data_IF_179392769190
#
_entry.id   IF_179392769190
#
_cell.length_a   1.000
_cell.length_b   1.000
_cell.length_c   1.000
_cell.angle_alpha   90.00
_cell.angle_beta   90.00
_cell.angle_gamma   90.00
#
_symmetry.space_group_name_H-M   'P 1'
#
loop_
_entity.id
_entity.type
_entity.pdbx_description
1 polymer ?
#
# COMPACT_ATOMS: atom_id res chain seq x y z
N UNK A 1 -18.49 66.15 -53.33
CA UNK A 1 -17.42 65.97 -52.42
C UNK A 1 -17.50 64.44 -51.92
N UNK A 2 -16.61 63.78 -52.56
CA UNK A 2 -15.52 62.72 -51.84
C UNK A 2 -14.96 62.96 -50.23
N UNK A 3 -14.82 62.13 -49.96
CA UNK A 3 -14.38 60.57 -50.10
C UNK A 3 -14.90 59.57 -49.03
N UNK A 4 -14.46 58.30 -49.78
CA UNK A 4 -14.08 56.83 -48.99
C UNK A 4 -13.96 56.91 -48.02
N UNK A 5 -14.67 55.93 -47.07
CA UNK A 5 -13.64 54.98 -45.92
C UNK A 5 -13.46 53.66 -45.49
N UNK A 6 -12.75 53.29 -46.89
CA UNK A 6 -12.84 51.65 -46.17
C UNK A 6 -12.03 51.69 -45.11
N UNK A 7 -12.61 50.26 -44.48
CA UNK A 7 -11.74 49.79 -43.06
C UNK A 7 -11.58 48.55 -43.49
N UNK A 8 -10.55 48.03 -43.11
CA UNK A 8 -9.98 47.07 -43.27
C UNK A 8 -9.88 46.15 -42.00
N UNK A 9 -9.92 45.50 -42.08
CA UNK A 9 -9.58 44.13 -41.01
C UNK A 9 -8.90 44.12 -39.59
N UNK A 10 -9.85 43.30 -38.98
CA UNK A 10 -8.89 42.42 -38.41
C UNK A 10 -10.34 41.35 -37.26
N UNK A 11 -9.70 40.09 -38.22
CA UNK A 11 -11.01 38.72 -37.50
C UNK A 11 -9.35 38.42 -36.89
N UNK A 12 -10.08 38.85 -35.10
CA UNK A 12 -9.30 37.89 -34.40
C UNK A 12 -10.17 36.62 -34.05
N UNK A 13 -9.48 36.17 -35.17
CA UNK A 13 -9.54 34.26 -34.57
C UNK A 13 -8.27 34.50 -33.44
N UNK A 14 -8.84 34.91 -31.91
CA UNK A 14 -7.63 34.16 -31.08
C UNK A 14 -8.67 33.12 -30.44
N UNK A 15 -7.56 31.96 -30.89
CA UNK A 15 -7.66 30.20 -30.20
C UNK A 15 -8.71 30.58 -28.98
N UNK A 16 -10.14 29.89 -28.60
CA UNK A 16 -10.36 29.35 -27.46
C UNK A 16 -9.60 28.18 -27.23
N UNK A 17 -8.41 28.11 -27.45
CA UNK A 17 -7.60 27.46 -26.96
C UNK A 17 -7.10 27.91 -24.99
N UNK A 18 -8.21 27.35 -24.19
CA UNK A 18 -8.48 27.44 -23.05
C UNK A 18 -7.24 26.74 -22.99
N UNK A 19 -6.25 26.54 -23.09
CA UNK A 19 -5.41 25.43 -22.10
C UNK A 19 -6.03 25.45 -20.88
N UNK A 20 -6.68 23.94 -20.81
CA UNK A 20 -6.61 23.02 -19.56
C UNK A 20 -5.54 23.03 -18.80
N UNK A 21 -5.74 24.43 -17.56
CA UNK A 21 -4.45 24.41 -16.91
C UNK A 21 -4.17 22.78 -16.59
N UNK A 22 -2.60 22.46 -17.25
CA UNK A 22 -2.43 21.20 -16.69
C UNK A 22 -2.37 20.91 -15.51
N UNK A 23 -3.36 19.37 -15.11
CA UNK A 23 -3.70 18.59 -13.72
C UNK A 23 -2.50 19.07 -13.13
N UNK A 24 -2.42 19.39 -12.17
CA UNK A 24 -1.09 19.66 -10.74
C UNK A 24 -0.98 18.53 -10.37
N UNK A 25 -0.51 17.41 -10.63
CA UNK A 25 -0.34 15.93 -9.82
C UNK A 25 0.00 16.66 -7.95
N UNK A 26 -0.89 15.57 -7.19
CA UNK A 26 -0.15 15.98 -5.69
C UNK A 26 0.09 14.94 -5.01
N UNK A 27 1.18 14.65 -3.89
CA UNK A 27 1.47 13.72 -3.27
C UNK A 27 0.21 14.04 -2.31
N UNK A 28 0.01 12.41 -1.90
CA UNK A 28 -0.75 12.38 -0.91
C UNK A 28 -0.60 11.23 0.61
N UNK A 29 0.45 10.54 0.32
CA UNK A 29 1.21 9.75 1.10
C UNK A 29 2.23 10.73 1.93
N UNK A 30 1.97 10.48 3.40
CA UNK A 30 3.09 10.81 4.19
C UNK A 30 4.67 10.49 3.89
N UNK A 31 4.26 9.30 2.90
CA UNK A 31 5.97 9.03 2.46
C UNK A 31 6.02 9.10 1.25
N UNK A 32 5.12 9.73 0.56
CA UNK A 32 5.25 9.82 -1.12
C UNK A 32 4.52 8.00 -1.53
N UNK A 33 4.22 7.13 -1.11
CA UNK A 33 3.36 6.06 -1.10
C UNK A 33 2.00 6.18 -2.02
N UNK A 34 1.38 7.37 -2.05
CA UNK A 34 0.40 8.10 -3.21
C UNK A 34 0.57 9.27 -3.52
N UNK A 35 -0.38 8.99 -4.78
CA UNK A 35 -0.28 10.34 -5.66
C UNK A 35 -1.62 10.58 -6.05
N UNK A 36 -2.69 11.88 -5.95
CA UNK A 36 -3.60 11.97 -6.70
C UNK A 36 -3.42 13.05 -8.04
N UNK A 37 -4.42 12.50 -9.28
CA UNK A 37 -4.88 13.20 -9.81
C UNK A 37 -6.03 14.10 -10.19
N UNK A 38 -5.62 15.59 -9.87
CA UNK A 38 -7.35 16.02 -9.87
C UNK A 38 -8.17 16.07 -11.03
N UNK A 39 -7.53 15.47 -12.11
CA UNK A 39 -7.88 15.50 -13.93
C UNK A 39 -9.30 14.29 -13.30
N UNK A 40 -8.75 13.35 -13.17
CA UNK A 40 -9.81 12.25 -13.07
C UNK A 40 -10.08 12.15 -11.87
N UNK A 41 -9.82 12.54 -10.42
CA UNK A 41 -10.24 12.30 -9.09
C UNK A 41 -9.50 11.15 -8.43
N UNK A 42 -8.88 10.23 -9.56
CA UNK A 42 -8.11 9.14 -8.52
C UNK A 42 -6.52 9.17 -7.95
N UNK A 43 -6.99 8.48 -7.13
CA UNK A 43 -5.16 8.23 -6.35
C UNK A 43 -4.16 7.22 -6.76
N UNK A 44 -3.57 7.21 -6.62
CA UNK A 44 -2.58 6.29 -7.63
C UNK A 44 -1.93 5.44 -5.96
N UNK A 45 -1.18 4.38 -6.62
CA UNK A 45 -0.44 3.86 -5.53
C UNK A 45 0.76 4.14 -6.32
N UNK A 46 1.83 4.69 -5.96
CA UNK A 46 3.07 4.81 -6.31
C UNK A 46 3.57 3.09 -7.05
N UNK A 47 4.10 3.44 -8.27
CA UNK A 47 4.64 1.69 -8.89
C UNK A 47 5.83 1.32 -6.99
N UNK A 48 6.42 2.12 -7.32
CA UNK A 48 7.71 1.62 -6.21
C UNK A 48 7.47 0.85 -5.19
N UNK A 49 6.39 1.12 -4.61
CA UNK A 49 5.57 0.79 -3.28
C UNK A 49 5.01 -0.69 -3.29
N UNK A 50 5.17 -0.89 -4.57
CA UNK A 50 4.94 -2.53 -4.26
C UNK A 50 6.05 -3.43 -5.72
N UNK A 51 7.13 -2.65 -5.89
CA UNK A 51 8.33 -3.04 -6.64
C UNK A 51 8.96 -4.70 -6.07
N UNK A 52 9.55 -5.37 -6.48
CA UNK A 52 9.76 -6.71 -6.49
C UNK A 52 8.78 -7.72 -6.17
N UNK A 53 7.82 -7.20 -6.45
CA UNK A 53 6.21 -7.93 -5.83
C UNK A 53 6.11 -8.44 -7.95
N UNK A 54 5.78 -9.98 -7.89
CA UNK A 54 5.44 -10.45 -9.20
C UNK A 54 4.22 -10.23 -9.22
N UNK A 55 3.72 -10.22 -10.89
CA UNK A 55 2.37 -10.16 -10.94
C UNK A 55 1.29 -10.77 -10.14
N UNK A 56 1.26 -12.18 -9.91
CA UNK A 56 0.53 -12.74 -9.06
C UNK A 56 0.39 -12.90 -7.39
N UNK A 57 1.51 -12.06 -7.18
CA UNK A 57 1.37 -11.50 -5.97
C UNK A 57 1.02 -9.86 -5.62
N UNK A 58 0.99 -9.04 -6.39
CA UNK A 58 0.24 -8.13 -7.23
C UNK A 58 -1.45 -8.36 -7.41
N UNK A 59 -1.82 -9.34 -8.34
CA UNK A 59 -2.90 -9.57 -8.44
C UNK A 59 -3.70 -10.11 -7.17
N UNK A 60 -3.08 -10.74 -6.05
CA UNK A 60 -3.31 -11.03 -5.02
C UNK A 60 -3.55 -9.77 -4.38
N UNK A 61 -2.94 -8.64 -3.75
CA UNK A 61 -3.38 -7.70 -3.42
C UNK A 61 -4.47 -6.34 -3.96
N UNK A 62 -4.33 -6.95 -5.48
CA UNK A 62 -5.70 -6.21 -6.04
C UNK A 62 -7.20 -7.04 -5.48
N UNK A 63 -6.52 -8.02 -5.66
CA UNK A 63 -8.19 -9.19 -5.53
C UNK A 63 -8.86 -8.82 -4.01
N UNK A 64 -8.09 -9.14 -3.19
CA UNK A 64 -8.42 -8.65 -1.86
C UNK A 64 -8.23 -7.21 -1.51
N UNK A 65 -7.97 -6.13 -2.16
CA UNK A 65 -8.43 -4.82 -1.77
C UNK A 65 -9.08 -4.31 -3.08
N UNK A 66 -9.90 -4.93 -4.02
CA UNK A 66 -10.85 -4.96 -4.27
C UNK A 66 -12.22 -3.69 -3.98
N UNK A 67 -12.16 -3.73 -2.79
CA UNK A 67 -13.25 -2.53 -2.67
C UNK A 67 -12.76 -1.16 -2.77
N UNK A 68 -11.51 -1.34 -2.52
CA UNK A 68 -10.47 -0.04 -3.14
C UNK A 68 -9.83 0.22 -4.52
N UNK A 69 -8.87 -0.76 -4.20
CA UNK A 69 -7.55 -1.13 -5.13
C UNK A 69 -8.07 -2.05 -6.64
N UNK A 70 -7.93 -0.82 -7.62
CA UNK A 70 -8.17 -1.75 -8.87
C UNK A 70 -7.06 -1.24 -9.68
N UNK A 71 -6.24 -2.35 -11.09
CA UNK A 71 -5.64 -1.79 -11.66
C UNK A 71 -6.08 -1.15 -12.65
N UNK A 72 -4.88 0.00 -12.80
CA UNK A 72 -5.32 0.70 -13.65
C UNK A 72 -5.32 0.46 -15.09
N UNK A 73 -6.21 0.86 -15.63
CA UNK A 73 -6.30 0.33 -17.86
C UNK A 73 -5.26 1.32 -18.37
N UNK A 74 -5.15 1.21 -19.08
CA UNK A 74 -3.50 1.84 -20.22
C UNK A 74 -4.32 3.14 -20.54
N UNK A 75 -5.55 3.08 -21.05
CA UNK A 75 -6.21 5.19 -21.04
C UNK A 75 -6.33 5.39 -20.08
N UNK A 76 -6.18 5.28 -18.66
CA UNK A 76 -6.07 6.39 -17.02
C UNK A 76 -4.59 6.34 -17.54
N UNK A 77 -3.89 5.58 -17.82
CA UNK A 77 -1.93 5.82 -17.58
C UNK A 77 -2.18 6.95 -18.20
N UNK A 78 -2.47 6.66 -20.12
CA UNK A 78 -2.14 7.50 -21.14
C UNK A 78 -2.45 9.28 -20.80
N UNK A 79 -3.95 8.72 -19.90
CA UNK A 79 -4.50 10.26 -19.44
C UNK A 79 -3.43 11.21 -18.73
N UNK A 80 -2.74 10.60 -17.79
CA UNK A 80 -1.47 11.15 -16.90
C UNK A 80 -1.13 12.20 -18.03
N UNK A 81 -0.54 11.80 -19.19
CA UNK A 81 -0.10 12.95 -20.20
C UNK A 81 -0.26 14.17 -19.74
N UNK A 82 0.54 14.99 -19.73
CA UNK A 82 0.52 16.51 -20.14
C UNK A 82 0.67 17.14 -18.45
N UNK A 83 0.08 15.99 -17.26
CA UNK A 83 0.10 16.99 -16.41
C UNK A 83 1.38 17.00 -15.56
N UNK A 84 1.28 17.56 -14.41
CA UNK A 84 2.45 18.67 -14.34
C UNK A 84 2.78 17.73 -12.32
N UNK A 85 4.17 17.77 -12.25
CA UNK A 85 4.24 18.68 -10.41
C UNK A 85 3.68 19.66 -9.90
N UNK A 86 3.77 20.13 -8.50
CA UNK A 86 3.50 21.02 -7.93
C UNK A 86 4.58 22.53 -8.57
N UNK A 87 4.21 23.81 -8.95
CA UNK A 87 5.39 24.51 -9.16
C UNK A 87 6.51 24.82 -8.22
N UNK A 88 7.97 24.60 -9.05
CA UNK A 88 8.98 24.14 -8.21
C UNK A 88 9.44 22.77 -8.15
N UNK A 89 8.74 21.85 -7.42
CA UNK A 89 8.95 20.18 -7.69
C UNK A 89 9.29 19.65 -9.21
N UNK A 90 10.01 18.30 -8.66
CA UNK A 90 10.03 17.45 -9.65
C UNK A 90 8.68 16.69 -9.69
N UNK A 91 8.42 16.06 -10.74
CA UNK A 91 7.56 14.57 -10.56
C UNK A 91 7.62 13.36 -10.08
N UNK A 92 9.03 13.17 -9.31
CA UNK A 92 10.02 11.92 -8.40
C UNK A 92 9.01 12.67 -6.85
N UNK A 93 9.35 13.91 -6.35
CA UNK A 93 8.28 14.26 -5.55
C UNK A 93 6.59 14.33 -5.01
N UNK A 94 6.58 14.00 -6.23
CA UNK A 94 4.96 13.86 -6.37
C UNK A 94 4.90 12.45 -6.51
N UNK A 95 4.86 11.34 -7.33
CA UNK A 95 4.60 10.13 -8.02
C UNK A 95 6.02 8.84 -7.38
N UNK A 96 6.78 9.53 -6.37
CA UNK A 96 7.93 8.59 -5.91
C UNK A 96 8.79 8.04 -6.93
N UNK A 97 9.93 7.56 -6.51
CA UNK A 97 11.60 7.64 -7.13
C UNK A 97 10.79 6.39 -8.32
N UNK A 98 11.64 6.77 -9.12
CA UNK A 98 11.64 6.40 -11.03
C UNK A 98 12.22 4.80 -10.97
N UNK A 99 11.72 4.11 -11.00
CA UNK A 99 12.33 2.74 -11.39
C UNK A 99 13.72 2.95 -11.94
N UNK A 100 14.31 3.90 -12.97
CA UNK A 100 15.11 4.00 -13.90
C UNK A 100 15.44 6.14 -14.77
N UNK A 101 16.34 5.51 -14.55
CA UNK A 101 16.59 7.18 -15.81
C UNK A 101 17.32 6.62 -17.06
N UNK A 102 16.83 6.55 -18.19
CA UNK A 102 17.25 5.93 -19.45
C UNK A 102 18.44 7.17 -19.89
N UNK A 103 19.81 6.93 -20.11
CA UNK A 103 20.75 7.86 -20.55
C UNK A 103 20.43 9.34 -20.30
N UNK A 104 20.27 9.83 -22.05
CA UNK A 104 19.83 11.50 -22.07
C UNK A 104 18.46 11.67 -21.71
N UNK A 105 17.66 10.65 -21.00
CA UNK A 105 15.89 11.00 -21.46
C UNK A 105 15.88 11.16 -19.76
N UNK A 106 14.37 11.80 -19.29
CA UNK A 106 14.40 12.11 -17.29
C UNK A 106 13.96 10.45 -17.01
N UNK A 107 13.37 10.72 -15.65
CA UNK A 107 12.73 10.27 -14.97
C UNK A 107 11.63 8.87 -15.98
N UNK A 108 11.68 7.56 -15.50
CA UNK A 108 10.72 6.91 -15.75
C UNK A 108 9.75 5.75 -14.82
N UNK A 109 8.60 5.85 -14.68
CA UNK A 109 8.09 4.66 -14.20
C UNK A 109 7.08 3.57 -14.91
N UNK A 110 7.76 2.58 -14.23
CA UNK A 110 7.15 1.17 -14.85
C UNK A 110 6.46 0.50 -13.91
N UNK A 111 5.03 -0.46 -14.66
CA UNK A 111 4.40 -0.68 -13.76
C UNK A 111 3.51 -1.87 -14.40
N UNK A 112 3.15 -2.81 -13.51
CA UNK A 112 1.67 -3.92 -14.69
C UNK A 112 0.55 -3.42 -14.16
N UNK A 113 -0.28 -3.22 -15.12
CA UNK A 113 -1.50 -2.35 -15.31
C UNK A 113 -2.57 -3.91 -15.51
N UNK A 114 -3.98 -3.54 -16.06
CA UNK A 114 -4.95 -4.38 -16.21
C UNK A 114 -4.94 -4.96 -17.32
N UNK A 115 -4.64 -4.82 -18.22
CA UNK A 115 -3.87 -5.67 -19.25
C UNK A 115 -2.73 -7.03 -19.12
N UNK A 116 -2.77 -8.10 -20.22
CA UNK A 116 -1.68 -8.89 -20.19
C UNK A 116 -0.95 -9.21 -21.42
N UNK A 117 -1.09 -8.32 -22.27
CA UNK A 117 0.25 -7.74 -23.14
C UNK A 117 -0.48 -6.17 -23.98
N UNK A 118 0.92 -5.49 -23.70
CA UNK A 118 2.46 -5.30 -23.01
C UNK A 118 1.92 -6.15 -21.68
N UNK A 119 2.95 -6.47 -21.05
CA UNK A 119 2.46 -6.90 -19.69
C UNK A 119 2.81 -6.14 -18.35
N UNK A 120 3.16 -4.54 -19.52
CA UNK A 120 3.29 -3.45 -18.22
C UNK A 120 3.28 -1.87 -19.09
N UNK A 121 2.66 -0.54 -18.24
CA UNK A 121 2.63 0.35 -19.20
C UNK A 121 3.58 1.48 -18.24
N UNK A 122 4.49 2.16 -19.28
CA UNK A 122 5.39 3.22 -18.66
C UNK A 122 4.82 4.46 -19.16
N UNK A 123 5.18 5.59 -18.24
CA UNK A 123 5.35 7.04 -18.28
C UNK A 123 6.89 7.17 -17.79
N UNK A 124 6.70 8.41 -18.44
CA UNK A 124 8.21 9.32 -18.43
C UNK A 124 7.93 11.00 -18.48
N UNK A 125 8.78 11.29 -17.65
CA UNK A 125 9.75 12.84 -18.39
C UNK A 125 10.67 12.76 -18.97
N UNK A 126 10.75 13.71 -20.10
CA UNK A 126 11.86 13.95 -20.65
C UNK A 126 12.64 15.20 -20.95
N UNK A 127 12.25 16.30 -20.34
CA UNK A 127 12.90 17.30 -20.47
C UNK A 127 12.75 18.25 -19.11
N UNK A 128 13.83 18.82 -18.85
CA UNK A 128 14.21 19.52 -17.64
C UNK A 128 13.36 20.76 -17.61
N UNK A 129 13.36 21.28 -16.41
CA UNK A 129 13.08 20.66 -15.08
C UNK A 129 11.91 19.52 -15.22
N UNK A 130 12.55 18.08 -14.87
CA UNK A 130 11.35 17.16 -14.89
C UNK A 130 9.73 17.03 -14.23
N UNK A 131 9.39 18.18 -14.67
CA UNK A 131 7.95 18.21 -13.80
C UNK A 131 6.87 18.41 -14.59
N UNK A 132 6.83 17.68 -15.73
CA UNK A 132 5.87 17.30 -16.58
C UNK A 132 6.08 16.06 -17.26
N UNK A 133 4.51 15.12 -17.48
CA UNK A 133 4.74 14.18 -18.09
C UNK A 133 4.29 13.91 -19.79
N UNK A 134 5.49 13.38 -20.24
CA UNK A 134 5.60 13.49 -22.11
C UNK A 134 5.22 12.51 -22.75
N UNK A 135 5.78 11.16 -22.52
CA UNK A 135 5.59 10.24 -23.15
C UNK A 135 4.76 9.01 -21.90
N UNK A 136 4.40 8.22 -22.67
CA UNK A 136 3.63 6.88 -21.97
C UNK A 136 3.66 5.69 -23.06
N UNK A 137 3.51 4.79 -22.85
CA UNK A 137 3.39 3.77 -23.76
C UNK A 137 3.62 2.22 -23.02
N UNK A 138 3.10 1.04 -24.02
CA UNK A 138 2.96 -0.30 -23.30
C UNK A 138 4.57 -0.90 -23.32
N UNK A 139 4.96 -1.28 -22.34
CA UNK A 139 6.23 -2.62 -22.25
C UNK A 139 6.36 -4.13 -22.28
N UNK A 140 6.66 -4.50 -22.80
CA UNK A 140 7.15 -5.89 -22.93
C UNK A 140 8.26 -6.63 -21.68
N UNK A 141 7.94 -7.60 -21.06
CA UNK A 141 9.12 -8.22 -20.15
C UNK A 141 9.20 -7.36 -18.98
N UNK A 142 8.13 -6.89 -18.43
CA UNK A 142 7.99 -5.82 -17.34
C UNK A 142 8.87 -6.37 -16.48
N UNK A 143 8.95 -7.26 -15.34
CA UNK A 143 9.32 -8.77 -15.06
C UNK A 143 10.88 -7.97 -14.19
N UNK A 144 11.11 -7.90 -15.72
CA UNK A 144 13.22 -7.85 -15.71
C UNK A 144 13.28 -6.43 -15.00
N UNK A 145 13.00 -5.46 -14.96
CA UNK A 145 12.90 -4.24 -14.74
C UNK A 145 12.35 -3.81 -13.39
N UNK A 146 12.14 -4.82 -12.27
CA UNK A 146 11.59 -5.14 -10.82
C UNK A 146 10.57 -4.29 -10.81
N UNK A 147 9.43 -3.82 -11.23
CA UNK A 147 8.44 -2.57 -11.55
C UNK A 147 7.41 -3.45 -10.40
N UNK A 148 6.59 -2.53 -9.92
CA UNK A 148 5.74 -2.60 -8.97
C UNK A 148 4.65 -2.60 -9.76
N UNK A 149 3.07 -2.29 -9.77
CA UNK A 149 1.68 -1.72 -9.89
C UNK A 149 1.12 -0.61 -10.31
N UNK A 150 1.05 -0.38 -11.41
CA UNK A 150 0.13 0.70 -11.71
C UNK A 150 -1.88 0.41 -11.08
N UNK A 151 -1.90 0.89 -10.62
CA UNK A 151 -3.04 1.04 -9.04
C UNK A 151 -3.49 2.42 -9.04
N UNK A 152 -4.97 2.24 -8.69
CA UNK A 152 -5.66 3.64 -8.58
C UNK A 152 -6.99 2.68 -7.51
N UNK A 153 -7.22 4.15 -6.70
CA UNK A 153 -8.02 4.09 -5.97
C UNK A 153 -9.50 5.30 -5.91
N UNK A 154 -10.63 5.32 -6.43
CA UNK A 154 -11.74 6.35 -6.07
C UNK A 154 -11.65 7.02 -4.59
N UNK A 155 -11.25 6.75 -4.21
CA UNK A 155 -11.01 6.87 -2.43
C UNK A 155 -10.01 7.16 -1.92
N UNK A 156 -9.63 8.20 -1.26
CA UNK A 156 -8.46 8.78 -0.42
C UNK A 156 -7.99 7.52 0.01
N UNK A 157 -6.99 6.95 -0.15
CA UNK A 157 -6.13 5.47 0.99
C UNK A 157 -6.23 5.84 1.93
N UNK A 158 -5.53 7.22 2.65
CA UNK A 158 -4.85 7.85 3.86
C UNK A 158 -6.48 7.99 4.58
N UNK A 159 -7.27 8.14 4.36
CA UNK A 159 -9.10 7.48 4.87
C UNK A 159 -9.81 7.35 5.11
N UNK A 160 -9.17 5.94 4.70
CA UNK A 160 -9.91 4.76 4.43
C UNK A 160 -9.49 4.18 6.05
N UNK A 161 -10.99 3.27 6.84
CA UNK A 161 -10.40 2.47 8.30
C UNK A 161 -9.19 1.50 8.32
N UNK A 162 -8.41 2.25 9.28
CA UNK A 162 -7.00 2.27 9.02
C UNK A 162 -6.76 1.63 10.86
N UNK A 163 -5.33 0.88 10.71
CA UNK A 163 -5.25 0.03 11.72
C UNK A 163 -4.82 0.89 12.93
N UNK A 164 -5.60 0.62 14.31
CA UNK A 164 -5.33 1.43 15.59
C UNK A 164 -4.72 0.98 16.40
N UNK A 165 -4.01 1.67 17.39
CA UNK A 165 -3.22 0.47 18.89
C UNK A 165 -4.45 1.38 19.33
N UNK A 166 -4.76 0.34 20.28
CA UNK A 166 -5.79 0.32 21.25
C UNK A 166 -5.53 -0.26 22.27
N UNK A 167 -4.34 -0.41 22.37
CA UNK A 167 -3.79 -1.12 24.03
C UNK A 167 -3.00 -0.42 25.06
N UNK A 168 -3.28 -0.07 26.39
CA UNK A 168 -2.36 0.34 26.94
C UNK A 168 -1.00 0.09 26.98
N UNK A 169 -0.27 -1.26 26.49
CA UNK A 169 0.88 -1.41 26.32
C UNK A 169 1.19 -2.08 24.64
N UNK A 170 -0.02 -1.21 23.98
CA UNK A 170 0.54 -1.54 22.51
C UNK A 170 0.34 -3.19 22.04
N UNK A 171 -0.69 -3.90 23.14
CA UNK A 171 -0.92 -5.25 22.83
C UNK A 171 -2.48 -5.76 22.22
N UNK A 172 -2.55 -4.29 21.71
CA UNK A 172 -3.92 -4.16 21.08
C UNK A 172 -4.06 -3.74 20.07
N UNK A 173 -4.54 -4.24 18.51
CA UNK A 173 -4.70 -3.26 17.35
C UNK A 173 -5.83 -3.53 16.93
N UNK A 174 -6.48 -2.54 16.82
CA UNK A 174 -8.22 -2.61 16.05
C UNK A 174 -7.91 -2.55 14.37
N UNK A 175 -8.48 -2.76 13.55
CA UNK A 175 -9.32 -3.19 12.21
C UNK A 175 -10.61 -2.89 11.89
N UNK A 176 -10.51 -1.21 11.95
CA UNK A 176 -11.54 -0.15 11.69
C UNK A 176 -12.96 -0.98 10.52
N UNK A 177 -11.90 -1.52 9.73
CA UNK A 177 -12.66 -1.99 8.59
C UNK A 177 -13.53 -3.39 8.79
N UNK A 178 -12.99 -4.39 9.72
CA UNK A 178 -13.71 -5.41 10.01
C UNK A 178 -14.14 -5.58 11.25
N UNK A 179 -14.38 -4.04 11.63
CA UNK A 179 -14.63 -4.29 13.57
C UNK A 179 -13.57 -5.16 14.45
N UNK A 180 -12.44 -5.65 13.52
CA UNK A 180 -12.15 -7.07 14.62
C UNK A 180 -11.00 -6.61 15.08
N UNK A 181 -10.73 -6.79 17.10
CA UNK A 181 -9.47 -6.09 17.49
C UNK A 181 -8.36 -7.47 17.66
N UNK A 182 -7.58 -6.99 16.93
CA UNK A 182 -6.12 -7.73 17.36
C UNK A 182 -4.91 -8.42 18.89
N UNK A 183 -4.95 -9.31 18.95
CA UNK A 183 -3.59 -9.40 19.97
C UNK A 183 -2.27 -9.01 18.99
N UNK A 184 -1.63 -8.11 19.55
CA UNK A 184 0.24 -8.46 19.29
C UNK A 184 0.41 -9.80 19.37
N UNK A 185 1.10 -10.26 18.13
CA UNK A 185 1.45 -11.36 17.68
C UNK A 185 2.34 -11.73 18.63
N UNK A 186 3.32 -10.83 18.68
CA UNK A 186 4.82 -10.98 19.66
C UNK A 186 4.15 -11.16 21.47
N UNK A 187 3.37 -11.30 21.61
CA UNK A 187 3.01 -11.32 22.98
C UNK A 187 2.94 -13.30 23.28
N UNK A 188 3.08 -14.01 21.84
CA UNK A 188 2.93 -15.13 21.97
C UNK A 188 4.56 -15.78 21.38
N UNK A 189 5.17 -15.13 21.14
CA UNK A 189 6.40 -15.80 20.81
C UNK A 189 7.21 -16.82 21.70
N UNK A 190 7.75 -17.53 21.08
CA UNK A 190 8.13 -18.80 22.24
C UNK A 190 6.80 -19.62 22.40
N UNK A 191 5.89 -19.33 22.14
CA UNK A 191 4.72 -20.37 22.75
C UNK A 191 4.27 -21.68 21.44
N UNK A 192 4.23 -22.79 22.16
CA UNK A 192 4.14 -23.69 20.91
C UNK A 192 2.09 -23.11 20.67
N UNK A 193 1.72 -24.01 19.90
CA UNK A 193 0.12 -23.95 19.57
C UNK A 193 -0.37 -24.63 20.89
N UNK A 194 -0.30 -25.56 21.34
CA UNK A 194 -1.20 -25.99 22.72
C UNK A 194 -1.62 -25.23 23.70
N UNK A 195 0.31 -24.14 24.09
CA UNK A 195 -0.08 -23.40 25.36
C UNK A 195 -0.83 -22.37 24.83
N UNK A 196 -0.89 -22.04 23.26
CA UNK A 196 -1.91 -20.56 22.90
C UNK A 196 -3.24 -21.13 23.11
N UNK A 197 -3.47 -22.50 22.72
CA UNK A 197 -5.05 -22.87 22.73
C UNK A 197 -5.25 -23.00 23.85
N UNK A 198 -4.55 -23.68 25.00
CA UNK A 198 -5.19 -23.63 26.39
C UNK A 198 -5.20 -22.38 26.92
N UNK A 199 -4.60 -21.07 26.62
CA UNK A 199 -4.49 -19.62 26.96
C UNK A 199 -6.28 -19.42 26.05
N UNK A 200 -6.74 -19.29 24.97
CA UNK A 200 -7.72 -19.34 23.83
C UNK A 200 -8.85 -19.83 25.43
N UNK A 201 -8.29 -21.35 25.56
CA UNK A 201 -9.37 -21.42 26.11
C UNK A 201 -9.92 -20.70 27.15
N UNK A 202 -8.85 -20.83 28.06
CA UNK A 202 -9.24 -19.89 29.30
C UNK A 202 -9.70 -18.20 29.25
N UNK A 203 -9.73 -17.60 27.90
CA UNK A 203 -10.18 -16.47 27.58
C UNK A 203 -11.32 -16.33 26.38
N UNK A 204 -12.33 -16.61 26.64
CA UNK A 204 -13.46 -17.49 25.41
C UNK A 204 -13.77 -16.34 24.68
N UNK A 205 -13.56 -15.22 25.34
CA UNK A 205 -13.57 -13.96 23.86
C UNK A 205 -12.99 -13.98 23.05
N UNK A 206 -11.50 -14.80 22.83
CA UNK A 206 -10.99 -14.87 21.99
C UNK A 206 -11.09 -16.21 21.39
N UNK A 207 -10.27 -16.25 19.83
CA UNK A 207 -10.15 -17.10 18.75
C UNK A 207 -8.95 -17.05 18.43
N UNK A 208 -8.46 -18.43 17.70
CA UNK A 208 -7.56 -18.04 16.26
C UNK A 208 -8.40 -17.08 15.05
N UNK A 209 -7.33 -16.60 14.23
CA UNK A 209 -7.86 -15.91 13.72
C UNK A 209 -7.80 -16.79 12.30
N UNK A 210 -8.55 -16.60 11.12
CA UNK A 210 -8.62 -17.64 9.85
C UNK A 210 -7.82 -16.67 8.69
N UNK A 211 -7.14 -17.54 7.72
CA UNK A 211 -6.21 -16.68 7.23
C UNK A 211 -6.93 -16.32 5.99
N UNK A 212 -8.20 -15.68 5.83
CA UNK A 212 -8.62 -14.81 5.25
C UNK A 212 -8.96 -13.73 5.89
N UNK A 213 -8.89 -13.82 7.27
CA UNK A 213 -8.82 -12.51 8.00
C UNK A 213 -7.21 -11.72 8.35
N UNK A 214 -6.59 -12.45 8.06
CA UNK A 214 -5.07 -12.32 8.56
C UNK A 214 -4.30 -11.68 7.40
N UNK A 215 -4.98 -11.98 5.61
CA UNK A 215 -5.04 -11.62 4.82
C UNK A 215 -6.09 -10.82 3.86
N UNK A 216 -6.94 -10.32 5.05
CA UNK A 216 -7.51 -8.89 4.85
C UNK A 216 -6.87 -7.80 5.08
N UNK A 217 -5.59 -8.00 6.17
CA UNK A 217 -4.86 -6.80 6.79
C UNK A 217 -3.41 -6.52 5.65
N UNK A 218 -3.68 -7.07 4.82
CA UNK A 218 -2.85 -6.81 3.55
C UNK A 218 -3.55 -5.45 2.66
N UNK A 219 -2.44 -4.01 2.66
CA UNK A 219 -2.90 -2.85 2.08
C UNK A 219 -3.37 -2.11 3.27
N UNK A 220 -3.51 -2.75 4.59
CA UNK A 220 -3.78 -1.78 5.75
C UNK A 220 -2.68 -0.56 5.66
N UNK A 221 -3.20 0.32 5.96
CA UNK A 221 -2.39 1.68 7.01
C UNK A 221 -2.45 1.30 8.42
N UNK A 222 -1.59 1.85 9.22
CA UNK A 222 -1.51 1.77 10.75
C UNK A 222 -2.09 3.83 10.49
N UNK A 223 -2.73 4.03 11.46
CA UNK A 223 -3.38 5.45 12.02
C UNK A 223 -2.14 6.21 12.27
N UNK A 224 -2.56 7.41 11.58
CA UNK A 224 -1.51 8.90 12.21
C UNK A 224 -0.01 8.22 11.75
N UNK A 225 0.25 7.31 10.80
CA UNK A 225 1.42 7.25 10.16
C UNK A 225 2.72 6.93 11.18
N UNK A 226 1.98 6.22 11.90
CA UNK A 226 2.64 5.21 13.06
C UNK A 226 3.54 4.13 12.44
N UNK A 227 4.73 3.53 12.67
CA UNK A 227 4.90 2.21 12.17
C UNK A 227 4.39 1.31 12.56
N UNK A 228 4.24 0.29 11.94
CA UNK A 228 3.65 -0.78 12.08
C UNK A 228 3.99 -1.89 12.95
N UNK A 229 5.58 -1.59 13.51
CA UNK A 229 6.25 -2.28 14.84
C UNK A 229 5.50 -1.97 16.15
N UNK A 230 5.12 -0.33 16.00
CA UNK A 230 4.76 0.32 17.35
C UNK A 230 3.06 -0.35 17.41
N UNK A 231 2.44 -0.86 16.13
CA UNK A 231 0.78 -1.45 16.43
C UNK A 231 0.42 -2.67 16.48
N UNK A 232 1.75 -3.55 16.09
CA UNK A 232 1.22 -4.98 15.62
C UNK A 232 2.83 -5.46 16.90
N UNK A 233 3.27 -4.84 17.41
CA UNK A 233 4.80 -5.38 18.27
C UNK A 233 5.57 -5.72 17.44
N UNK A 234 7.09 -5.72 18.34
CA UNK A 234 7.77 -6.49 17.76
C UNK A 234 7.74 -7.54 16.57
N UNK A 235 8.81 -7.68 15.35
CA UNK A 235 8.55 -8.17 14.66
C UNK A 235 9.26 -9.74 14.96
N UNK A 236 8.79 -10.67 14.53
CA UNK A 236 9.71 -11.83 14.50
C UNK A 236 11.26 -11.91 13.54
N UNK A 237 11.57 -11.12 12.61
CA UNK A 237 12.28 -11.31 11.48
C UNK A 237 12.63 -9.84 11.21
N UNK A 238 14.00 -9.30 10.75
CA UNK A 238 13.61 -8.47 10.01
C UNK A 238 14.67 -9.13 8.57
N UNK A 239 14.29 -9.08 7.39
CA UNK A 239 14.76 -9.41 5.97
C UNK A 239 16.06 -8.86 5.94
N UNK A 240 16.84 -9.26 4.74
CA UNK A 240 17.85 -8.66 4.20
C UNK A 240 17.73 -7.43 4.04
N UNK A 241 16.91 -6.62 3.85
CA UNK A 241 16.75 -4.93 3.50
C UNK A 241 16.30 -4.21 4.44
N UNK A 242 15.83 -4.73 5.83
CA UNK A 242 15.12 -4.47 7.19
C UNK A 242 14.00 -3.88 6.86
N UNK A 243 13.09 -5.17 6.21
CA UNK A 243 11.70 -5.24 6.36
C UNK A 243 11.65 -5.78 7.38
N UNK A 244 10.02 -5.48 8.33
CA UNK A 244 9.96 -5.94 9.63
C UNK A 244 8.61 -7.04 8.83
N UNK A 245 8.98 -8.51 9.44
CA UNK A 245 8.04 -9.25 9.29
C UNK A 245 7.42 -9.98 10.30
N UNK A 246 5.96 -10.14 10.97
CA UNK A 246 5.38 -10.91 11.97
C UNK A 246 5.14 -12.30 11.18
N UNK A 247 5.35 -13.48 11.87
CA UNK A 247 4.66 -14.41 11.86
C UNK A 247 4.24 -15.41 13.70
N UNK A 248 3.09 -15.71 13.03
CA UNK A 248 2.16 -16.35 13.89
C UNK A 248 1.08 -17.65 13.69
N UNK A 249 0.87 -18.65 14.51
CA UNK A 249 0.09 -19.40 14.64
C UNK A 249 -1.30 -18.80 13.94
N UNK A 250 -2.17 -19.59 13.24
CA UNK A 250 -3.56 -19.28 12.89
C UNK A 250 -4.55 -20.35 12.97
N UNK A 251 -5.94 -20.22 12.75
CA UNK A 251 -6.79 -21.02 13.00
C UNK A 251 -6.37 -22.82 12.21
N UNK A 252 -5.87 -22.66 11.28
CA UNK A 252 -5.66 -23.94 11.01
C UNK A 252 -4.21 -24.91 11.48
N UNK A 253 -4.46 -25.86 12.10
CA UNK A 253 -3.49 -26.75 13.09
C UNK A 253 -2.64 -27.46 12.11
N UNK A 254 -2.94 -28.07 10.80
CA UNK A 254 -2.39 -28.62 9.56
C UNK A 254 -1.43 -27.61 8.35
N UNK A 255 -0.55 -28.49 8.28
CA UNK A 255 0.40 -27.64 6.91
C UNK A 255 -0.81 -26.85 6.15
N UNK A 256 0.19 -25.68 5.51
CA UNK A 256 0.70 -24.76 6.19
C UNK A 256 0.39 -24.04 7.68
N UNK A 257 0.88 -24.50 8.62
CA UNK A 257 0.84 -24.08 10.03
C UNK A 257 0.79 -22.53 10.39
N UNK A 258 1.32 -21.75 9.58
CA UNK A 258 1.83 -20.45 10.21
C UNK A 258 1.27 -19.55 9.18
N UNK A 259 1.13 -18.12 9.23
CA UNK A 259 0.93 -17.10 8.16
C UNK A 259 1.97 -16.24 9.09
N UNK A 260 2.51 -15.47 7.67
CA UNK A 260 3.80 -14.82 7.79
C UNK A 260 2.74 -13.15 7.15
N UNK A 261 2.96 -12.12 7.54
CA UNK A 261 2.83 -10.57 7.05
C UNK A 261 4.05 -9.89 7.06
N UNK A 262 4.37 -8.63 6.02
CA UNK A 262 5.45 -8.04 5.81
C UNK A 262 5.26 -6.49 5.50
N UNK A 263 5.91 -5.57 5.84
CA UNK A 263 6.08 -4.46 5.36
C UNK A 263 6.80 -3.96 4.83
N UNK A 264 7.15 -3.35 3.65
CA UNK A 264 8.05 -3.17 3.21
C UNK A 264 8.56 -1.30 2.74
N UNK A 265 8.09 -0.47 3.05
CA UNK A 265 7.68 0.77 2.65
C UNK A 265 8.95 1.81 3.78
N UNK A 266 9.93 1.53 3.47
CA UNK A 266 10.56 3.17 4.68
C UNK A 266 10.47 4.00 4.56
N UNK A 267 11.06 4.76 5.62
CA UNK A 267 11.47 4.71 6.85
C UNK A 267 10.60 4.03 8.04
N UNK A 268 9.35 4.45 8.02
CA UNK A 268 8.40 3.90 9.12
C UNK A 268 7.27 3.22 8.26
N UNK A 269 7.60 2.07 7.59
CA UNK A 269 6.68 0.73 7.68
C UNK A 269 5.68 0.91 7.93
N UNK A 270 4.94 1.53 7.61
CA UNK A 270 3.33 1.81 8.00
C UNK A 270 2.12 1.33 7.57
N UNK A 271 2.34 0.33 6.13
CA UNK A 271 1.63 -0.22 5.57
C UNK A 271 1.61 -1.54 5.56
N UNK A 272 1.01 -2.97 5.18
CA UNK A 272 1.31 -4.07 5.40
C UNK A 272 1.21 -4.70 3.62
N UNK A 273 2.47 -4.38 3.36
CA UNK A 273 2.72 -4.64 1.86
C UNK A 273 2.26 -6.40 1.59
N UNK A 274 2.70 -7.10 2.22
CA UNK A 274 3.57 -8.71 1.98
C UNK A 274 2.46 -9.95 2.93
N UNK A 275 2.03 -10.76 2.26
CA UNK A 275 1.51 -12.35 2.88
C UNK A 275 1.63 -13.54 2.05
N UNK A 276 2.30 -14.22 3.48
CA UNK A 276 2.91 -15.46 2.72
C UNK A 276 2.20 -16.67 4.06
N UNK A 277 1.80 -17.84 3.24
CA UNK A 277 1.72 -19.07 4.24
C UNK A 277 3.41 -19.60 4.16
N UNK A 278 3.39 -20.53 5.75
CA UNK A 278 4.70 -21.16 6.19
C UNK A 278 4.32 -22.57 6.58
N UNK A 279 4.98 -23.41 6.27
CA UNK A 279 4.83 -24.82 6.62
C UNK A 279 6.05 -24.78 7.56
N UNK A 280 5.61 -25.62 8.96
CA UNK A 280 6.44 -26.07 10.57
C UNK A 280 6.92 -24.65 10.64
N UNK A 281 6.62 -23.80 10.77
CA UNK A 281 6.19 -22.79 11.38
C UNK A 281 6.71 -22.47 13.35
N UNK A 282 6.91 -23.96 13.39
CA UNK A 282 7.29 -23.46 14.96
C UNK A 282 8.86 -23.30 14.96
N UNK A 283 9.31 -24.23 13.73
CA UNK A 283 10.82 -23.82 13.76
C UNK A 283 11.33 -22.39 13.38
N UNK A 284 10.57 -21.36 13.29
CA UNK A 284 10.66 -19.76 13.00
C UNK A 284 10.02 -19.18 14.39
N UNK A 285 10.14 -19.66 15.39
CA UNK A 285 9.92 -18.85 16.74
C UNK A 285 8.23 -18.23 16.54
N UNK A 286 7.42 -18.57 16.12
CA UNK A 286 6.25 -17.72 15.54
C UNK A 286 5.50 -17.51 16.86
N UNK A 287 4.79 -16.18 16.41
CA UNK A 287 3.90 -15.44 17.27
C UNK A 287 2.60 -16.59 17.41
N UNK A 288 1.28 -15.53 17.37
CA UNK A 288 -0.21 -15.89 17.16
C UNK A 288 -0.95 -15.13 16.77
N UNK A 289 -1.62 -15.64 15.68
CA UNK A 289 -2.73 -14.43 15.09
C UNK A 289 -4.18 -14.60 15.71
N UNK A 290 -4.37 -14.01 17.10
CA UNK A 290 -5.85 -14.18 17.67
C UNK A 290 -6.59 -12.90 17.61
N UNK A 291 -7.60 -13.10 17.44
CA UNK A 291 -8.60 -12.12 17.25
C UNK A 291 -10.04 -12.48 18.22
N UNK A 292 -10.83 -11.28 18.44
CA UNK A 292 -12.27 -11.44 18.99
C UNK A 292 -13.15 -9.77 18.09
N UNK A 293 -14.52 -10.16 18.14
CA UNK A 293 -15.27 -9.27 17.51
C UNK A 293 -15.65 -8.00 18.96
N UNK A 294 -15.75 -7.91 19.68
CA UNK A 294 -15.90 -7.13 20.65
C UNK A 294 -14.66 -6.72 21.48
N UNK A 295 -14.82 -5.24 21.88
CA UNK A 295 -13.83 -4.52 22.41
C UNK A 295 -13.42 -5.15 23.86
N UNK A 296 -12.13 -5.29 23.94
CA UNK A 296 -11.61 -5.78 24.92
C UNK A 296 -12.14 -5.25 26.18
N UNK A 297 -12.55 -6.07 27.14
CA UNK A 297 -12.39 -5.15 28.42
C UNK A 297 -11.47 -4.94 29.10
N UNK A 298 -10.62 -4.07 30.00
CA UNK A 298 -9.57 -3.95 30.60
C UNK A 298 -9.19 -4.88 31.39
N UNK A 299 -9.81 -5.21 31.89
CA UNK A 299 -8.95 -6.91 32.48
C UNK A 299 -9.09 -7.84 31.82
N UNK A 300 -8.93 -7.96 30.50
CA UNK A 300 -8.87 -8.83 29.32
C UNK A 300 -7.50 -8.14 29.06
N UNK A 301 -7.09 -7.14 29.28
CA UNK A 301 -5.72 -6.20 29.10
C UNK A 301 -4.68 -6.03 29.81
N UNK A 302 -5.29 -6.61 31.04
CA UNK A 302 -4.54 -6.85 32.30
C UNK A 302 -3.81 -8.77 32.00
N UNK A 303 -4.50 -9.20 31.99
CA UNK A 303 -4.11 -11.03 31.59
C UNK A 303 -2.97 -11.02 30.86
N UNK A 304 -2.47 -10.09 29.73
CA UNK A 304 -1.62 -10.29 28.71
C UNK A 304 0.09 -10.24 28.96
N UNK A 305 -0.23 -9.29 30.32
CA UNK A 305 1.54 -9.39 31.23
C UNK A 305 1.28 -10.46 32.27
N UNK A 306 0.43 -11.47 32.33
CA UNK A 306 0.18 -12.28 33.10
C UNK A 306 0.95 -13.52 32.30
N UNK A 307 0.07 -13.88 30.68
CA UNK A 307 0.26 -14.66 29.66
C UNK A 307 1.99 -14.89 30.03
N UNK A 308 2.66 -13.94 29.66
CA UNK A 308 4.28 -13.96 29.74
C UNK A 308 4.94 -14.72 30.97
N UNK A 309 4.57 -13.93 32.19
CA UNK A 309 5.06 -14.74 33.35
C UNK A 309 4.36 -16.03 33.59
N UNK A 310 2.87 -16.52 33.43
CA UNK A 310 2.72 -17.77 33.27
C UNK A 310 3.35 -19.43 32.64
N UNK A 311 3.50 -18.86 31.37
CA UNK A 311 3.85 -19.83 30.18
C UNK A 311 5.63 -19.74 29.68
N UNK A 312 6.41 -18.90 30.52
CA UNK A 312 7.92 -18.31 30.54
C UNK A 312 8.24 -19.42 31.49
#
# INVERSE_FOLDING_TARGET
MYPRTLVLVIAVLAALAGGALAAELSNRGPYGEFFFDPATGLTWCDPDVLTDTDRAALDVFVTRNSTGWVWATSAQIDALLGSTAPAGSDLEDVMGAPQFIVGAGGPRWIGYYEGAIPDGWLIQSDTEPYDVLTQSGGQGGVAAWGPGGWLVNAADPTTLPRLADQGVHRQLFHDESSGLYWCDPSLFVGFTRDQVTDWLAANPGWRWAAAAEVAALVGRLSVGDVSLVEIMGAPQFWAGAGEPRWIGYYEQAAQPDGLLLEANIEPTFHIVTNYGTQSSSAGWNPGAWVVTAGAPTATAEASWGEVKRIYR
#
